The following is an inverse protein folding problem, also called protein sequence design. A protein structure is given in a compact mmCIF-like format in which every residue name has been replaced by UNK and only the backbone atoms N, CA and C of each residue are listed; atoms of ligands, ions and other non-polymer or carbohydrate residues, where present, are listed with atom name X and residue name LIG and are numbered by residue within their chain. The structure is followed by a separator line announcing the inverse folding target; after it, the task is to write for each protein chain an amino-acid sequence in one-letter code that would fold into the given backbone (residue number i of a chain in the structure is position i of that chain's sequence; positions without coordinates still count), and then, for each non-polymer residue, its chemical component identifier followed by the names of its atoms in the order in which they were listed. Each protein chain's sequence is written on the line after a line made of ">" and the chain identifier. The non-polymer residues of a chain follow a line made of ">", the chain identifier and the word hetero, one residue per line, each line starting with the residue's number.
data_IF_560042466807
#
_entry.id   IF_560042466807
#
_cell.length_a   1.000
_cell.length_b   1.000
_cell.length_c   1.000
_cell.angle_alpha   90.00
_cell.angle_beta   90.00
_cell.angle_gamma   90.00
#
_symmetry.space_group_name_H-M   'P 1'
#
loop_
_entity.id
_entity.type
_entity.pdbx_description
1 polymer ?
#
# COMPACT_ATOMS: atom_id res chain seq x y z
N UNK A 1 18.38 19.97 20.49
CA UNK A 1 17.18 20.01 19.98
C UNK A 1 15.96 19.04 20.60
N UNK A 2 15.10 19.68 21.01
CA UNK A 2 14.09 19.22 21.59
C UNK A 2 12.67 18.50 20.49
N UNK A 3 12.93 17.31 20.54
CA UNK A 3 11.98 16.36 20.01
C UNK A 3 10.77 17.12 19.55
N UNK A 4 10.25 17.02 18.04
CA UNK A 4 8.90 17.07 17.66
C UNK A 4 8.16 15.55 18.14
N UNK A 5 7.39 15.41 19.25
CA UNK A 5 6.65 15.22 19.43
C UNK A 5 5.46 14.20 18.56
N UNK A 6 5.98 13.81 17.62
CA UNK A 6 4.59 13.48 16.59
C UNK A 6 4.19 12.27 16.53
N UNK A 7 2.75 11.99 16.63
CA UNK A 7 2.49 11.22 16.74
C UNK A 7 1.60 10.16 15.59
N UNK A 8 2.07 9.18 15.16
CA UNK A 8 2.09 8.14 13.67
C UNK A 8 0.10 7.38 14.61
N UNK A 9 -0.85 7.40 13.62
CA UNK A 9 -1.61 6.45 13.89
C UNK A 9 -1.34 5.62 12.85
N UNK A 10 -1.25 4.01 12.96
CA UNK A 10 -1.41 3.39 12.19
C UNK A 10 -2.50 2.35 12.52
N UNK A 11 -3.47 2.03 11.69
CA UNK A 11 -4.32 1.27 10.92
C UNK A 11 -4.78 0.74 10.40
N UNK A 12 -5.16 -0.70 10.21
CA UNK A 12 -5.98 -1.53 9.46
C UNK A 12 -7.17 -2.02 9.91
N UNK A 13 -7.99 -2.58 8.99
CA UNK A 13 -9.47 -3.07 9.34
C UNK A 13 -9.80 -3.83 8.37
N UNK A 14 -9.80 -5.37 9.09
CA UNK A 14 -10.18 -6.20 8.16
C UNK A 14 -11.74 -6.62 7.77
N UNK A 15 -12.57 -5.93 7.32
CA UNK A 15 -13.59 -6.09 6.78
C UNK A 15 -13.93 -5.17 5.40
N UNK A 16 -14.91 -5.49 4.72
CA UNK A 16 -15.17 -5.03 3.14
C UNK A 16 -15.34 -3.90 3.45
N UNK A 17 -15.43 -3.32 4.02
CA UNK A 17 -16.22 -1.60 3.91
C UNK A 17 -15.30 -0.21 4.73
N UNK A 18 -14.16 -0.62 5.22
CA UNK A 18 -13.33 0.48 6.17
C UNK A 18 -12.60 1.81 5.74
N UNK A 19 -12.44 2.05 4.21
CA UNK A 19 -12.31 3.32 3.30
C UNK A 19 -13.80 3.70 4.19
N UNK A 20 -14.62 3.27 3.65
CA UNK A 20 -15.66 4.61 4.34
C UNK A 20 -15.50 4.90 5.98
N UNK A 21 -15.39 4.35 6.86
CA UNK A 21 -14.99 4.68 8.04
C UNK A 21 -13.74 5.79 7.99
N UNK A 22 -12.83 5.59 7.54
CA UNK A 22 -11.87 6.97 6.78
C UNK A 22 -13.13 7.94 6.25
N UNK A 23 -13.49 7.59 5.10
CA UNK A 23 -14.20 8.61 4.40
C UNK A 23 -14.92 9.29 5.27
N UNK A 24 -15.79 9.14 6.45
CA UNK A 24 -16.61 9.70 7.29
C UNK A 24 -15.79 10.44 8.13
N UNK A 25 -14.49 10.39 8.48
CA UNK A 25 -14.44 10.85 9.42
C UNK A 25 -13.13 12.18 8.78
N UNK A 26 -13.01 12.49 7.52
CA UNK A 26 -12.08 13.34 7.18
C UNK A 26 -12.63 14.98 7.75
N UNK A 27 -13.89 14.89 7.82
CA UNK A 27 -14.02 16.45 8.53
C UNK A 27 -13.23 16.33 9.50
N UNK A 28 -13.35 15.69 10.82
CA UNK A 28 -12.37 16.00 11.93
C UNK A 28 -11.01 15.54 11.55
N UNK A 29 -10.98 14.81 10.87
CA UNK A 29 -9.03 14.95 10.45
C UNK A 29 -8.57 16.41 9.67
N UNK A 30 -9.29 16.58 8.67
CA UNK A 30 -9.10 17.94 8.59
C UNK A 30 -8.68 19.12 9.69
N UNK A 31 -9.53 19.39 10.37
CA UNK A 31 -9.81 20.33 11.44
C UNK A 31 -8.69 19.85 12.54
N UNK A 32 -8.55 18.59 12.64
CA UNK A 32 -7.40 18.52 13.43
C UNK A 32 -5.54 18.53 13.07
N UNK A 33 -5.87 18.88 11.93
CA UNK A 33 -4.66 18.90 10.83
C UNK A 33 -3.58 17.95 10.54
N UNK A 34 -4.26 16.67 10.19
CA UNK A 34 -4.07 15.84 9.47
C UNK A 34 -3.45 15.30 8.77
N UNK A 35 -3.05 14.46 8.20
CA UNK A 35 -2.70 14.04 6.72
C UNK A 35 -3.00 12.74 6.24
N UNK A 36 -3.17 12.19 5.38
CA UNK A 36 -3.17 10.94 5.43
C UNK A 36 -2.43 10.35 4.39
N UNK A 37 -1.65 8.95 5.46
CA UNK A 37 -0.65 8.13 4.13
C UNK A 37 -1.28 6.79 3.89
N UNK A 38 -0.85 6.41 2.74
CA UNK A 38 -1.78 5.23 2.10
C UNK A 38 -0.71 4.18 2.06
N UNK A 39 -0.75 3.09 2.24
CA UNK A 39 -0.10 2.17 1.82
C UNK A 39 -0.21 1.95 0.30
N UNK A 40 0.60 2.77 -0.38
CA UNK A 40 0.60 2.53 -2.05
C UNK A 40 1.98 2.83 -2.31
N UNK A 41 2.73 2.33 -3.24
CA UNK A 41 3.78 2.50 -3.90
C UNK A 41 4.29 3.90 -3.76
N UNK A 42 5.27 4.74 -3.12
CA UNK A 42 5.53 6.28 -3.25
C UNK A 42 5.35 6.90 -4.60
N UNK A 43 6.17 6.08 -5.73
CA UNK A 43 6.02 6.46 -6.85
C UNK A 43 4.69 6.39 -7.48
N UNK A 44 3.43 6.65 -6.90
CA UNK A 44 2.25 6.62 -7.09
C UNK A 44 1.97 8.40 -6.78
N UNK A 45 2.77 8.47 -5.65
CA UNK A 45 2.12 10.68 -5.60
C UNK A 45 1.83 11.22 -6.38
N UNK A 46 2.82 11.10 -7.53
CA UNK A 46 2.70 12.63 -8.68
C UNK A 46 1.35 11.78 -9.44
N UNK A 47 1.18 10.84 -9.35
CA UNK A 47 -0.24 10.07 -10.08
C UNK A 47 -1.28 10.52 -9.12
N UNK A 48 -1.52 10.68 -7.92
CA UNK A 48 -2.42 11.01 -6.77
C UNK A 48 -2.70 12.64 -6.73
N UNK A 49 -1.09 13.21 -7.03
CA UNK A 49 -1.51 14.86 -7.26
C UNK A 49 -2.01 15.60 -8.39
N UNK A 50 -1.84 14.73 -9.54
CA UNK A 50 -2.39 15.43 -10.61
C UNK A 50 -3.73 14.89 -10.52
N UNK A 51 -4.09 13.38 -10.23
CA UNK A 51 -5.61 13.27 -9.88
C UNK A 51 -6.31 14.60 -9.09
N UNK A 52 -5.89 14.88 -7.73
CA UNK A 52 -6.39 15.17 -6.95
C UNK A 52 -6.74 17.15 -7.02
N UNK A 53 -5.30 17.57 -8.01
CA UNK A 53 -5.76 19.16 -8.75
C UNK A 53 -6.74 18.77 -9.43
N UNK A 54 -6.76 18.70 -10.81
CA UNK A 54 -7.54 18.09 -11.26
C UNK A 54 -9.56 17.49 -10.99
N UNK A 55 -9.63 16.87 -10.38
CA UNK A 55 -10.59 16.80 -9.34
C UNK A 55 -11.27 17.59 -8.92
N UNK A 56 -9.84 18.52 -8.18
CA UNK A 56 -10.63 19.63 -7.38
C UNK A 56 -10.80 21.19 -8.42
N UNK A 57 -10.41 21.34 -9.88
CA UNK A 57 -10.90 22.09 -10.46
C UNK A 57 -11.91 21.61 -11.45
N UNK A 58 -12.72 20.55 -11.32
CA UNK A 58 -13.98 20.39 -11.86
C UNK A 58 -14.62 20.40 -10.50
N UNK A 59 -14.99 19.39 -9.10
CA UNK A 59 -15.58 19.88 -8.29
C UNK A 59 -16.06 21.70 -7.59
N UNK A 60 -14.58 22.54 -7.98
CA UNK A 60 -15.15 23.88 -7.70
C UNK A 60 -15.60 24.88 -8.96
N UNK A 61 -15.59 24.03 -10.30
CA UNK A 61 -17.11 24.32 -11.04
C UNK A 61 -18.03 24.11 -11.10
N UNK A 62 -18.42 22.96 -10.70
CA UNK A 62 -19.47 22.07 -10.18
C UNK A 62 -19.90 23.11 -8.77
N UNK A 63 -19.17 23.49 -7.67
CA UNK A 63 -19.54 24.16 -6.48
C UNK A 63 -20.15 25.80 -7.17
N UNK A 64 -19.66 25.86 -8.09
CA UNK A 64 -19.42 28.09 -8.86
C UNK A 64 -21.32 27.84 -9.71
N UNK A 65 -21.57 26.52 -9.70
CA UNK A 65 -22.69 26.42 -10.42
C UNK A 65 -22.68 26.57 -12.01
N UNK A 66 -21.69 26.50 -12.44
CA UNK A 66 -20.57 26.19 -13.96
C UNK A 66 -21.03 25.18 -14.50
N UNK A 67 -21.04 23.96 -13.85
CA UNK A 67 -20.83 22.80 -14.25
C UNK A 67 -21.61 22.32 -13.52
N UNK A 68 -22.92 21.26 -14.00
CA UNK A 68 -23.63 20.27 -13.00
C UNK A 68 -22.85 19.52 -11.95
N UNK A 69 -23.69 18.98 -10.60
CA UNK A 69 -22.75 17.90 -10.24
C UNK A 69 -22.87 16.56 -10.38
N UNK A 70 -24.32 15.82 -11.28
CA UNK A 70 -23.81 14.91 -11.92
C UNK A 70 -22.86 14.94 -13.01
N UNK A 71 -22.78 15.60 -13.98
CA UNK A 71 -22.10 16.10 -14.65
C UNK A 71 -20.37 15.87 -14.40
N UNK A 72 -20.32 16.75 -12.79
CA UNK A 72 -18.86 16.60 -12.15
C UNK A 72 -18.27 14.88 -11.85
N UNK A 73 -19.32 14.26 -11.36
CA UNK A 73 -19.10 13.12 -10.77
C UNK A 73 -18.79 12.29 -11.56
N UNK A 74 -19.65 12.02 -12.86
CA UNK A 74 -19.08 11.70 -13.95
C UNK A 74 -17.83 11.77 -14.81
N UNK A 75 -17.11 12.97 -14.84
CA UNK A 75 -15.91 13.54 -15.32
C UNK A 75 -15.00 12.96 -14.57
N UNK A 76 -15.21 13.06 -12.93
CA UNK A 76 -14.16 12.49 -11.76
C UNK A 76 -14.01 11.12 -11.72
N UNK A 77 -15.09 10.27 -12.32
CA UNK A 77 -15.23 8.85 -12.35
C UNK A 77 -14.14 8.24 -13.45
N UNK A 78 -14.46 9.46 -14.48
CA UNK A 78 -13.31 9.13 -15.78
C UNK A 78 -11.84 9.47 -15.38
N UNK A 79 -11.24 10.38 -14.80
CA UNK A 79 -10.02 10.76 -14.06
C UNK A 79 -9.97 9.65 -12.84
N UNK A 80 -10.77 8.82 -12.32
CA UNK A 80 -10.26 8.05 -11.16
C UNK A 80 -10.17 6.27 -12.75
N UNK A 81 -10.63 6.06 -13.26
CA UNK A 81 -10.39 5.19 -13.95
C UNK A 81 -9.37 5.21 -14.27
N UNK A 82 -8.80 6.39 -15.28
CA UNK A 82 -7.09 6.81 -15.34
C UNK A 82 -6.41 6.39 -14.14
N UNK A 83 -6.79 6.55 -12.77
CA UNK A 83 -5.45 6.86 -12.31
C UNK A 83 -5.47 5.10 -11.70
N UNK A 84 -7.12 4.46 -11.36
CA UNK A 84 -6.38 2.83 -11.35
C UNK A 84 -6.04 2.59 -12.18
N UNK A 85 -6.55 2.76 -13.79
CA UNK A 85 -5.84 1.96 -14.73
C UNK A 85 -4.19 2.34 -14.80
N UNK A 86 -3.78 3.34 -14.44
CA UNK A 86 -2.17 3.59 -14.40
C UNK A 86 -1.62 3.10 -13.25
N UNK A 87 -1.80 2.84 -12.28
CA UNK A 87 -1.46 2.15 -10.93
C UNK A 87 -1.45 0.71 -11.12
N UNK A 88 -2.50 -0.22 -11.48
CA UNK A 88 -2.36 -0.99 -11.84
C UNK A 88 -1.35 -1.52 -13.37
N UNK A 89 -0.98 -0.38 -14.44
CA UNK A 89 -0.58 -0.94 -15.21
C UNK A 89 1.16 -0.52 -14.22
N UNK A 90 1.20 0.17 -13.66
CA UNK A 90 2.40 -0.14 -13.14
C UNK A 90 3.34 -1.29 -12.26
N UNK A 91 2.00 -1.56 -11.45
CA UNK A 91 2.16 -2.48 -10.29
C UNK A 91 3.06 -4.15 -10.94
N UNK A 92 4.10 -4.46 -10.24
CA UNK A 92 5.21 -5.81 -10.93
C UNK A 92 3.35 -6.80 -10.92
N UNK A 93 4.18 -7.41 -12.28
CA UNK A 93 3.31 -9.16 -12.14
C UNK A 93 2.76 -9.31 -11.09
N UNK A 94 3.89 -9.72 -10.07
CA UNK A 94 3.46 -10.66 -8.95
C UNK A 94 1.91 -9.72 -8.54
N UNK A 95 2.20 -8.78 -8.26
CA UNK A 95 1.00 -7.52 -7.79
C UNK A 95 -0.35 -7.12 -8.82
N UNK A 96 -0.51 -7.69 -9.86
CA UNK A 96 -1.23 -7.60 -10.44
C UNK A 96 -1.56 -8.32 -11.53
N UNK A 97 -1.95 -9.69 -11.99
CA UNK A 97 -1.97 -11.09 -13.08
C UNK A 97 -2.66 -10.38 -14.61
N UNK A 98 -3.57 -9.34 -14.28
CA UNK A 98 -4.04 -8.62 -15.65
C UNK A 98 -3.54 -7.83 -16.61
N UNK A 99 -3.65 -8.22 -17.64
CA UNK A 99 -3.29 -7.85 -19.28
C UNK A 99 -4.23 -6.44 -19.06
N UNK A 100 -3.37 -5.50 -18.56
CA UNK A 100 -4.55 -4.32 -18.80
C UNK A 100 -4.54 -3.47 -19.98
N UNK A 101 -3.53 -3.56 -20.89
CA UNK A 101 -4.01 -3.18 -22.40
C UNK A 101 -5.62 -4.64 -22.88
N UNK A 102 -6.03 -5.32 -22.57
CA UNK A 102 -7.30 -5.65 -22.55
C UNK A 102 -8.15 -5.58 -21.83
N UNK A 103 -8.47 -4.64 -20.58
CA UNK A 103 -9.45 -4.39 -19.17
C UNK A 103 -9.72 -2.69 -19.36
N UNK A 104 -10.35 -2.29 -18.69
CA UNK A 104 -11.00 -1.40 -18.42
C UNK A 104 -11.30 -1.07 -17.07
N UNK A 105 -11.48 -0.09 -16.83
CA UNK A 105 -11.79 0.12 -15.15
C UNK A 105 -13.19 0.51 -15.47
N UNK A 106 -14.55 0.10 -15.00
CA UNK A 106 -16.02 1.27 -14.57
C UNK A 106 -16.45 0.75 -13.29
N UNK A 107 -17.22 2.13 -13.57
CA UNK A 107 -17.73 2.08 -11.89
C UNK A 107 -19.83 1.89 -12.36
N UNK A 108 -19.90 1.12 -11.07
CA UNK A 108 -21.22 0.70 -11.45
C UNK A 108 -21.80 0.65 -10.36
N UNK A 109 -23.28 0.82 -9.79
CA UNK A 109 -23.77 1.25 -8.09
C UNK A 109 -22.45 1.67 -7.12
N UNK A 110 -21.79 2.69 -7.50
CA UNK A 110 -20.86 2.55 -6.48
C UNK A 110 -19.16 1.80 -6.08
N UNK A 111 -19.70 0.60 -7.41
CA UNK A 111 -18.14 -0.22 -6.92
C UNK A 111 -17.31 -0.16 -8.34
N UNK A 112 -16.36 -0.33 -8.26
CA UNK A 112 -15.54 -1.11 -8.83
C UNK A 112 -15.45 -1.97 -9.75
N UNK A 113 -15.20 -1.90 -11.19
CA UNK A 113 -15.40 -3.61 -12.13
C UNK A 113 -13.81 -3.27 -12.76
N UNK A 114 -13.70 -4.38 -13.06
CA UNK A 114 -12.33 -4.56 -13.66
C UNK A 114 -12.75 -4.99 -15.19
N UNK A 115 -12.89 -4.53 -16.20
CA UNK A 115 -13.83 -5.32 -17.59
C UNK A 115 -12.82 -5.62 -18.71
N UNK A 116 -13.29 -6.75 -18.82
CA UNK A 116 -12.64 -7.70 -20.19
C UNK A 116 -13.09 -6.72 -21.33
N UNK A 117 -11.84 -6.37 -22.39
CA UNK A 117 -12.85 -5.53 -23.69
C UNK A 117 -13.33 -6.07 -24.40
N UNK A 118 -13.18 -7.36 -24.83
CA UNK A 118 -13.18 -8.43 -25.85
C UNK A 118 -14.99 -8.95 -25.42
N UNK A 119 -14.73 -9.32 -24.18
CA UNK A 119 -16.10 -10.41 -23.57
C UNK A 119 -17.03 -9.57 -23.04
N UNK A 120 -17.01 -8.38 -22.54
CA UNK A 120 -17.66 -7.44 -21.61
C UNK A 120 -17.69 -7.95 -19.95
N UNK A 121 -16.92 -8.90 -19.94
CA UNK A 121 -17.16 -9.94 -18.35
C UNK A 121 -16.46 -8.80 -17.60
N UNK A 122 -17.22 -8.69 -16.54
CA UNK A 122 -16.75 -8.24 -15.45
C UNK A 122 -16.07 -8.98 -14.62
N UNK A 123 -14.88 -8.73 -14.19
CA UNK A 123 -14.35 -9.26 -13.07
C UNK A 123 -14.39 -7.80 -12.02
N UNK A 124 -15.21 -9.04 -10.28
CA UNK A 124 -15.27 -8.20 -9.11
C UNK A 124 -14.03 -7.64 -8.56
N UNK A 125 -12.96 -8.39 -9.47
CA UNK A 125 -11.38 -8.47 -8.31
C UNK A 125 -11.42 -9.63 -7.44
N UNK A 126 -12.00 -11.05 -7.76
CA UNK A 126 -12.04 -11.75 -6.93
C UNK A 126 -10.61 -12.50 -7.09
N UNK A 127 -9.67 -12.13 -8.00
CA UNK A 127 -8.44 -12.58 -8.03
C UNK A 127 -7.32 -11.75 -8.18
N UNK A 128 -7.46 -11.07 -7.01
CA UNK A 128 -5.80 -10.49 -6.43
C UNK A 128 -5.88 -9.15 -6.05
N UNK A 129 -4.83 -8.16 -6.17
CA UNK A 129 -4.39 -6.92 -5.63
C UNK A 129 -5.25 -5.76 -6.04
N UNK A 130 -6.24 -6.08 -7.06
CA UNK A 130 -7.35 -5.09 -6.98
C UNK A 130 -8.34 -4.76 -5.97
N UNK A 131 -8.63 -5.77 -5.05
CA UNK A 131 -9.74 -5.93 -3.39
C UNK A 131 -9.29 -4.19 -2.88
N UNK A 132 -8.11 -3.66 -3.24
CA UNK A 132 -6.89 -2.50 -2.61
C UNK A 132 -7.20 -1.54 -3.08
N UNK A 133 -7.01 -1.15 -4.45
CA UNK A 133 -6.94 -0.37 -5.28
C UNK A 133 -7.76 1.14 -5.04
N UNK A 134 -9.07 0.23 -5.93
CA UNK A 134 -10.08 0.95 -6.07
C UNK A 134 -10.66 1.62 -4.78
N UNK A 135 -10.41 1.28 -3.06
CA UNK A 135 -10.81 1.88 -2.12
C UNK A 135 -9.81 2.77 -1.82
N UNK A 136 -8.48 2.66 -1.98
CA UNK A 136 -7.28 3.86 -2.35
C UNK A 136 -8.07 4.94 -2.65
N UNK A 137 -8.17 4.67 -4.00
CA UNK A 137 -8.99 5.67 -5.35
C UNK A 137 -10.24 6.34 -4.86
N UNK A 138 -11.10 6.01 -3.97
CA UNK A 138 -12.20 6.52 -3.09
C UNK A 138 -11.94 7.38 -2.07
N UNK A 139 -10.64 6.90 -1.15
CA UNK A 139 -10.18 7.69 -0.14
C UNK A 139 -9.53 9.27 -0.47
N UNK A 140 -9.12 9.08 -1.83
CA UNK A 140 -8.28 9.92 -2.94
C UNK A 140 -9.53 11.09 -3.51
N UNK A 141 -10.47 10.41 -3.48
CA UNK A 141 -11.69 10.87 -4.53
C UNK A 141 -12.41 12.20 -3.34
N UNK A 142 -12.67 11.08 -2.55
CA UNK A 142 -13.54 11.76 -1.07
C UNK A 142 -13.25 12.91 -0.55
N UNK A 143 -11.19 12.26 -0.39
CA UNK A 143 -10.58 13.70 0.36
C UNK A 143 -10.45 15.24 -0.65
N UNK A 144 -10.22 14.73 -1.88
CA UNK A 144 -10.79 16.18 -2.59
C UNK A 144 -11.97 16.88 -2.78
N UNK A 145 -13.40 15.49 -2.86
CA UNK A 145 -14.47 16.75 -2.59
C UNK A 145 -14.95 17.56 -1.14
N UNK A 146 -14.04 16.66 -0.09
CA UNK A 146 -13.97 17.55 1.08
C UNK A 146 -13.66 18.43 1.07
N UNK A 147 -12.13 18.52 0.62
CA UNK A 147 -12.09 20.05 0.25
C UNK A 147 -12.28 20.90 -0.14
N UNK A 148 -13.16 20.91 -1.49
CA UNK A 148 -13.80 21.74 -2.46
C UNK A 148 -14.67 22.25 -1.73
N UNK A 149 -15.76 21.33 -1.53
CA UNK A 149 -17.40 21.29 -0.08
C UNK A 149 -16.61 22.31 1.02
N UNK A 150 -15.74 22.09 1.98
CA UNK A 150 -15.64 22.80 3.16
C UNK A 150 -14.53 23.33 3.31
N UNK A 151 -14.03 24.15 2.18
CA UNK A 151 -12.98 24.56 2.54
C UNK A 151 -11.63 24.29 2.83
N UNK A 152 -11.30 22.66 2.78
CA UNK A 152 -10.58 22.10 3.52
C UNK A 152 -9.34 21.96 3.20
N UNK A 153 -8.28 21.10 3.88
CA UNK A 153 -6.81 21.39 2.78
C UNK A 153 -6.12 19.90 2.97
N UNK A 154 -6.77 18.84 3.22
CA UNK A 154 -6.41 17.23 3.59
C UNK A 154 -5.23 17.28 2.29
N UNK A 155 -4.33 16.31 2.69
CA UNK A 155 -3.39 15.88 1.39
C UNK A 155 -3.43 14.40 1.93
N UNK A 156 -3.09 13.75 0.93
CA UNK A 156 -3.01 12.48 0.63
C UNK A 156 -1.71 12.04 -0.17
N UNK A 157 -1.10 11.04 0.57
CA UNK A 157 0.27 10.24 0.17
C UNK A 157 0.25 8.85 -0.02
N UNK A 158 1.17 8.69 -0.60
CA UNK A 158 1.73 7.34 -1.14
C UNK A 158 3.04 7.10 -0.37
N UNK A 159 3.48 6.23 0.76
CA UNK A 159 4.30 6.24 1.79
C UNK A 159 5.19 4.86 1.90
N UNK A 160 4.52 3.42 0.87
CA UNK A 160 5.27 2.38 0.82
C UNK A 160 6.42 2.27 -0.41
N UNK A 161 6.71 1.25 -0.61
CA UNK A 161 8.07 0.79 -1.36
C UNK A 161 7.85 1.31 -2.79
N UNK A 162 8.96 1.55 -3.63
CA UNK A 162 8.18 1.79 -4.96
C UNK A 162 8.26 0.51 -5.71
N UNK A 163 7.48 0.68 -6.75
CA UNK A 163 7.08 -0.27 -7.88
C UNK A 163 8.74 -0.50 -8.56
N UNK A 164 9.39 -0.15 -8.72
CA UNK A 164 10.72 -0.97 -9.30
C UNK A 164 11.71 -1.16 -8.18
N UNK A 165 11.71 -1.09 -6.86
CA UNK A 165 12.29 -1.47 -5.71
C UNK A 165 11.37 -3.06 -5.28
N UNK A 166 10.17 -2.95 -5.30
CA UNK A 166 9.13 -4.32 -5.02
C UNK A 166 9.79 -5.26 -6.72
N UNK A 167 10.40 -4.99 -7.52
CA UNK A 167 10.64 -6.00 -8.62
C UNK A 167 12.76 -6.03 -8.42
N UNK A 168 13.34 -5.27 -7.89
CA UNK A 168 14.42 -5.50 -7.41
C UNK A 168 14.62 -6.46 -6.36
N UNK A 169 13.18 -6.18 -5.17
CA UNK A 169 13.10 -7.89 -4.23
C UNK A 169 12.82 -8.82 -4.47
N UNK A 170 11.93 -8.31 -5.55
CA UNK A 170 11.18 -9.87 -6.24
C UNK A 170 12.50 -10.44 -6.85
N UNK A 171 13.20 -9.91 -7.52
CA UNK A 171 14.76 -10.21 -8.51
C UNK A 171 16.06 -11.21 -7.11
N UNK A 172 15.50 -10.39 -6.30
CA UNK A 172 16.05 -11.38 -4.96
C UNK A 172 15.89 -12.20 -4.25
N UNK A 173 14.67 -12.38 -4.23
CA UNK A 173 13.69 -13.63 -3.76
C UNK A 173 13.29 -13.14 -2.69
N UNK A 174 12.97 -11.93 -2.45
CA UNK A 174 12.68 -11.22 -1.14
C UNK A 174 11.28 -11.01 -1.28
N UNK A 175 10.62 -10.86 -2.77
CA UNK A 175 9.27 -11.25 -2.72
C UNK A 175 8.70 -12.31 -3.85
N UNK A 176 7.75 -13.53 -3.27
CA UNK A 176 7.90 -14.42 -4.67
C UNK A 176 6.23 -14.72 -4.64
N UNK A 177 6.14 -15.61 -5.68
CA UNK A 177 4.47 -16.51 -5.65
C UNK A 177 5.18 -17.96 -5.04
N UNK A 178 4.69 -18.01 -3.96
CA UNK A 178 4.32 -19.22 -3.11
C UNK A 178 4.19 -20.47 -3.98
N UNK A 179 3.97 -21.04 -3.91
CA UNK A 179 3.23 -22.75 -4.03
C UNK A 179 3.30 -23.42 -2.60
N UNK A 180 2.05 -24.05 -2.50
CA UNK A 180 1.96 -24.97 -1.64
C UNK A 180 2.57 -26.40 -1.83
N UNK A 181 3.58 -26.47 -2.23
CA UNK A 181 4.21 -27.78 -2.28
C UNK A 181 5.38 -27.98 -1.86
N UNK A 182 6.20 -29.14 -1.55
CA UNK A 182 7.65 -29.41 -1.20
C UNK A 182 8.51 -28.81 -1.51
N UNK A 183 9.61 -28.38 -1.12
CA UNK A 183 10.56 -27.75 -1.89
C UNK A 183 11.34 -28.80 -2.63
N UNK A 184 10.76 -30.24 -2.71
CA UNK A 184 11.77 -31.11 -3.75
C UNK A 184 10.74 -30.88 -4.78
N UNK A 185 9.90 -30.42 -4.90
CA UNK A 185 8.87 -30.13 -6.20
C UNK A 185 9.55 -28.54 -6.69
N UNK A 186 10.30 -28.30 -6.16
CA UNK A 186 10.59 -26.95 -6.78
C UNK A 186 11.37 -26.90 -8.25
N UNK A 187 12.22 -27.61 -8.42
CA UNK A 187 13.02 -28.13 -9.91
C UNK A 187 11.67 -28.55 -10.98
N UNK A 188 11.02 -29.49 -10.99
CA UNK A 188 9.92 -29.67 -11.68
C UNK A 188 8.96 -28.61 -11.80
N UNK A 189 8.49 -27.87 -10.72
CA UNK A 189 8.01 -26.67 -11.27
C UNK A 189 8.65 -25.30 -12.08
N UNK A 190 10.03 -25.77 -11.66
CA UNK A 190 10.69 -24.28 -12.45
C UNK A 190 11.40 -24.72 -13.92
N UNK A 191 10.81 -26.12 -14.15
CA UNK A 191 11.35 -26.62 -15.69
C UNK A 191 9.96 -26.51 -16.33
N UNK A 192 9.06 -26.65 -15.95
CA UNK A 192 7.32 -26.18 -16.23
C UNK A 192 7.23 -25.01 -16.76
N UNK A 193 7.67 -23.51 -15.71
CA UNK A 193 8.13 -22.93 -15.88
C UNK A 193 8.22 -21.98 -17.42
N UNK A 194 9.74 -22.49 -17.27
CA UNK A 194 10.76 -22.41 -17.66
C UNK A 194 10.50 -22.49 -19.31
N UNK A 195 9.30 -23.60 -19.98
CA UNK A 195 9.12 -24.21 -20.91
C UNK A 195 7.60 -23.38 -21.39
N UNK A 196 6.53 -23.72 -20.53
CA UNK A 196 5.26 -23.36 -20.94
C UNK A 196 5.64 -21.80 -21.26
N UNK A 197 6.48 -20.53 -20.63
CA UNK A 197 6.61 -19.54 -20.82
C UNK A 197 7.48 -19.23 -22.20
N UNK A 198 8.04 -20.19 -22.97
CA UNK A 198 8.00 -20.32 -24.39
C UNK A 198 7.32 -20.01 -24.71
N UNK A 199 6.24 -21.59 -24.67
CA UNK A 199 4.94 -21.64 -25.72
C UNK A 199 3.64 -20.50 -25.21
N UNK A 200 3.64 -19.42 -24.34
CA UNK A 200 3.27 -18.17 -23.77
C UNK A 200 3.91 -16.96 -24.89
N UNK A 201 4.87 -17.35 -25.23
CA UNK A 201 5.91 -16.04 -25.74
C UNK A 201 5.19 -16.32 -27.28
N UNK A 202 4.69 -17.50 -28.10
CA UNK A 202 4.19 -17.89 -29.20
C UNK A 202 2.46 -18.36 -29.24
N UNK A 203 2.41 -17.67 -28.31
CA UNK A 203 0.64 -17.80 -27.83
C UNK A 203 -0.32 -19.25 -28.08
N UNK A 204 0.59 -19.79 -27.45
CA UNK A 204 0.36 -21.46 -27.53
C UNK A 204 0.11 -22.14 -26.26
N UNK A 205 -0.55 -22.93 -25.55
CA UNK A 205 -0.63 -23.82 -24.74
C UNK A 205 0.45 -24.59 -24.37
N UNK A 206 0.99 -24.79 -23.53
CA UNK A 206 1.75 -25.68 -23.43
C UNK A 206 1.47 -27.24 -23.48
N UNK A 207 2.39 -27.94 -24.36
CA UNK A 207 2.44 -29.21 -25.08
C UNK A 207 1.70 -30.20 -23.38
N UNK A 208 0.89 -31.27 -24.31
CA UNK A 208 0.54 -32.51 -23.21
C UNK A 208 1.40 -32.95 -22.46
N UNK A 209 2.76 -33.26 -23.71
CA UNK A 209 3.67 -33.94 -22.83
C UNK A 209 4.47 -33.60 -21.66
N UNK A 210 4.20 -32.05 -21.50
CA UNK A 210 4.99 -31.34 -20.84
C UNK A 210 4.15 -31.41 -19.38
N UNK A 211 2.67 -30.95 -19.42
CA UNK A 211 1.96 -31.04 -18.13
C UNK A 211 2.30 -32.71 -17.92
N UNK A 212 1.95 -33.66 -18.27
CA UNK A 212 2.11 -35.09 -17.85
C UNK A 212 3.37 -35.39 -17.41
N UNK A 213 4.62 -34.68 -17.96
CA UNK A 213 5.57 -34.92 -16.95
C UNK A 213 5.82 -34.28 -15.90
N UNK A 214 5.05 -33.15 -15.92
CA UNK A 214 4.93 -32.44 -14.48
C UNK A 214 4.45 -33.21 -13.34
N UNK A 215 2.96 -33.96 -13.93
CA UNK A 215 1.85 -34.87 -13.09
C UNK A 215 2.66 -35.49 -12.29
N UNK A 216 3.89 -36.31 -13.35
CA UNK A 216 4.48 -37.89 -12.97
C UNK A 216 5.50 -37.12 -12.26
N UNK A 217 6.20 -36.09 -12.08
CA UNK A 217 7.32 -35.90 -10.99
C UNK A 217 6.80 -35.46 -9.93
N UNK A 218 5.28 -35.09 -9.98
CA UNK A 218 4.54 -34.73 -8.35
C UNK A 218 4.24 -36.01 -7.91
N UNK A 219 3.72 -36.89 -8.26
CA UNK A 219 3.41 -38.31 -7.99
C UNK A 219 4.20 -38.82 -7.67
N UNK A 220 5.48 -38.48 -7.76
CA UNK A 220 7.08 -39.07 -7.16
C UNK A 220 6.87 -38.82 -6.01
N UNK A 221 6.79 -37.55 -5.49
CA UNK A 221 6.93 -36.65 -4.45
C UNK A 221 5.59 -37.54 -3.62
N UNK A 222 4.98 -38.25 -4.07
CA UNK A 222 3.34 -38.44 -2.84
C UNK A 222 2.39 -37.44 -3.32
N UNK A 223 2.53 -36.28 -4.53
CA UNK A 223 1.21 -35.25 -4.32
C UNK A 223 0.23 -35.51 -5.52
N UNK A 224 -0.63 -36.69 -5.56
CA UNK A 224 -1.44 -36.51 -6.17
C UNK A 224 -2.94 -35.75 -6.21
N UNK A 225 -2.72 -34.90 -7.83
CA UNK A 225 -3.45 -33.72 -7.80
C UNK A 225 -5.12 -33.93 -8.45
N UNK A 226 -5.41 -35.00 -8.26
CA UNK A 226 -6.91 -35.57 -8.79
C UNK A 226 -7.49 -34.52 -9.84
N UNK A 227 -8.58 -34.10 -9.20
CA UNK A 227 -9.98 -33.30 -9.62
C UNK A 227 -9.21 -31.92 -9.52
N UNK A 228 -8.39 -31.38 -8.79
CA UNK A 228 -7.75 -30.26 -9.16
C UNK A 228 -6.82 -29.86 -10.02
N UNK A 229 -6.10 -31.22 -10.81
CA UNK A 229 -5.05 -30.87 -11.67
C UNK A 229 -5.15 -30.02 -12.90
N UNK A 230 -6.30 -30.02 -13.43
CA UNK A 230 -6.41 -28.81 -14.49
C UNK A 230 -6.65 -27.54 -14.14
N UNK A 231 -7.34 -26.99 -13.07
CA UNK A 231 -7.45 -25.69 -11.99
C UNK A 231 -5.70 -25.57 -11.54
N UNK A 232 -5.27 -26.58 -11.28
CA UNK A 232 -3.58 -26.07 -10.73
C UNK A 232 -2.66 -26.15 -12.17
N UNK A 233 -2.66 -26.90 -13.24
CA UNK A 233 -1.84 -26.64 -15.13
C UNK A 233 -1.95 -25.15 -14.83
N UNK A 234 -3.31 -24.75 -15.25
CA UNK A 234 -4.14 -23.35 -15.73
C UNK A 234 -3.72 -22.34 -14.95
N UNK A 235 -3.46 -22.52 -13.29
CA UNK A 235 -2.60 -21.62 -12.93
C UNK A 235 -1.51 -21.19 -13.04
N UNK A 236 -0.21 -22.35 -13.14
CA UNK A 236 0.75 -22.30 -13.53
C UNK A 236 1.24 -21.76 -14.50
N UNK A 237 0.00 -22.22 -16.10
CA UNK A 237 0.29 -21.31 -17.34
C UNK A 237 -0.29 -19.47 -17.49
N UNK A 238 -0.80 -19.46 -16.55
CA UNK A 238 -1.35 -18.28 -15.74
C UNK A 238 0.28 -17.53 -15.60
N UNK A 239 0.56 -18.24 -14.27
CA UNK A 239 2.07 -17.77 -13.61
C UNK A 239 3.19 -17.62 -14.95
N UNK A 240 3.32 -18.52 -16.21
CA UNK A 240 3.83 -18.74 -17.27
C UNK A 240 3.73 -16.90 -17.88
N UNK A 241 2.95 -17.23 -18.24
CA UNK A 241 2.41 -15.94 -18.99
C UNK A 241 2.64 -14.33 -17.85
N UNK A 242 2.28 -14.74 -16.68
CA UNK A 242 2.94 -13.19 -16.26
C UNK A 242 4.55 -13.18 -16.37
N UNK A 243 5.43 -14.56 -16.57
CA UNK A 243 7.04 -14.32 -16.29
C UNK A 243 7.82 -13.74 -17.67
N UNK A 244 6.17 -14.38 -18.67
CA UNK A 244 6.76 -13.55 -20.38
C UNK A 244 6.68 -12.04 -19.95
N UNK A 245 5.71 -11.35 -19.48
CA UNK A 245 6.19 -10.10 -18.92
C UNK A 245 6.78 -9.25 -17.81
N UNK A 246 7.07 -10.41 -16.50
CA UNK A 246 7.77 -9.53 -15.74
C UNK A 246 8.76 -11.31 -15.79
N UNK A 247 10.05 -11.22 -15.99
CA UNK A 247 10.95 -12.13 -15.63
C UNK A 247 11.81 -11.79 -13.60
N UNK A 248 11.37 -10.96 -12.97
CA UNK A 248 11.31 -10.68 -11.94
C UNK A 248 10.36 -11.70 -10.96
N UNK A 249 9.15 -12.27 -11.96
CA UNK A 249 8.37 -13.04 -10.98
C UNK A 249 9.58 -14.38 -10.55
N UNK A 250 9.48 -14.45 -9.28
CA UNK A 250 10.19 -15.51 -8.76
C UNK A 250 9.13 -16.26 -8.08
N UNK A 251 9.36 -17.92 -8.11
CA UNK A 251 8.19 -18.65 -7.62
C UNK A 251 8.70 -20.06 -6.56
N UNK A 252 8.51 -19.89 -5.36
CA UNK A 252 9.03 -21.13 -4.76
C UNK A 252 7.95 -21.59 -4.00
N UNK A 253 8.43 -23.27 -4.11
CA UNK A 253 7.81 -24.13 -3.54
C UNK A 253 7.99 -24.04 -2.00
N UNK A 254 7.06 -23.81 -1.19
CA UNK A 254 6.77 -23.67 0.05
C UNK A 254 5.35 -24.53 0.95
N UNK A 255 6.05 -25.49 1.76
CA UNK A 255 4.87 -26.01 2.27
C UNK A 255 4.68 -25.67 3.58
N UNK A 256 3.75 -25.19 4.04
CA UNK A 256 3.26 -25.03 4.90
C UNK A 256 2.59 -26.27 5.78
N UNK A 257 2.92 -26.76 7.07
CA UNK A 257 2.06 -27.50 7.53
C UNK A 257 0.19 -27.59 8.31
N UNK A 258 0.02 -27.98 7.13
CA UNK A 258 -1.24 -27.74 7.13
C UNK A 258 -1.71 -27.68 5.74
N UNK A 259 -1.20 -27.10 4.81
CA UNK A 259 -2.17 -27.02 3.26
C UNK A 259 -2.27 -28.09 2.63
N UNK A 260 -1.62 -29.31 3.35
CA UNK A 260 -1.60 -30.49 2.16
C UNK A 260 -2.91 -31.32 2.53
N UNK A 261 -3.61 -31.35 3.63
CA UNK A 261 -5.19 -31.58 4.17
C UNK A 261 -6.51 -31.36 3.24
N UNK A 262 -6.11 -30.51 2.72
CA UNK A 262 -7.24 -29.99 1.97
C UNK A 262 -7.56 -29.91 -0.20
N UNK A 263 -6.23 -31.02 -0.39
CA UNK A 263 -6.18 -31.14 -1.69
C UNK A 263 -5.42 -30.16 -2.64
N UNK A 264 -6.16 -28.54 -1.94
CA UNK A 264 -5.49 -27.49 -2.90
C UNK A 264 -4.13 -26.69 -2.92
N UNK A 265 -3.75 -26.74 -3.85
CA UNK A 265 -1.99 -26.04 -3.62
C UNK A 265 -2.53 -24.55 -3.96
N UNK A 266 -2.77 -24.41 -3.35
CA UNK A 266 -2.45 -22.76 -3.00
C UNK A 266 -1.32 -21.90 -3.81
N UNK A 267 -1.81 -20.72 -4.59
CA UNK A 267 -0.46 -19.91 -5.46
C UNK A 267 -0.70 -18.74 -4.75
N UNK A 268 0.03 -18.02 -3.82
CA UNK A 268 -0.55 -16.79 -3.59
C UNK A 268 0.97 -15.91 -3.15
N UNK A 269 0.97 -14.57 -3.14
CA UNK A 269 2.34 -13.66 -3.15
C UNK A 269 2.65 -14.06 -1.85
N UNK A 270 3.90 -14.29 -1.47
CA UNK A 270 4.49 -14.08 -0.40
C UNK A 270 5.71 -13.38 -0.16
N UNK A 271 6.21 -13.00 1.32
CA UNK A 271 7.37 -12.28 1.55
C UNK A 271 8.22 -12.65 2.39
N UNK A 272 9.53 -12.55 2.28
CA UNK A 272 11.00 -12.72 3.62
C UNK A 272 10.62 -11.69 4.68
N UNK A 273 11.05 -12.23 6.08
CA UNK A 273 11.41 -11.30 6.67
C UNK A 273 12.41 -9.59 6.30
N UNK A 274 13.43 -9.88 5.60
CA UNK A 274 14.33 -9.44 4.96
C UNK A 274 13.40 -8.21 4.49
N UNK A 275 12.76 -8.57 3.06
CA UNK A 275 11.73 -7.67 2.75
C UNK A 275 10.55 -6.87 3.75
N UNK A 276 10.26 -7.42 5.05
CA UNK A 276 9.74 -6.48 6.07
C UNK A 276 10.37 -5.86 6.31
N UNK A 277 11.60 -5.82 7.07
CA UNK A 277 12.40 -4.82 7.50
C UNK A 277 12.76 -3.92 6.60
N UNK A 278 13.34 -4.26 5.35
CA UNK A 278 13.73 -3.38 4.57
C UNK A 278 12.15 -2.14 3.87
N UNK A 279 11.19 -2.95 3.99
CA UNK A 279 9.99 -2.13 3.40
C UNK A 279 9.63 -1.22 5.02
N UNK A 280 9.88 -1.73 6.34
CA UNK A 280 9.60 -0.51 7.48
C UNK A 280 10.67 0.41 7.75
N UNK A 281 11.74 0.11 7.32
CA UNK A 281 12.78 0.92 6.99
C UNK A 281 12.41 2.08 6.01
N UNK A 282 12.04 1.81 4.84
CA UNK A 282 11.98 2.36 3.51
C UNK A 282 10.54 3.44 4.38
N UNK A 283 9.07 3.19 4.97
CA UNK A 283 8.29 3.40 5.13
C UNK A 283 8.24 4.63 6.19
N UNK A 284 9.10 4.18 7.39
CA UNK A 284 9.50 4.90 8.44
C UNK A 284 10.12 5.94 8.36
N UNK A 285 10.88 6.40 6.89
CA UNK A 285 12.01 7.46 6.60
C UNK A 285 13.20 6.99 7.75
N UNK A 286 13.97 5.71 8.04
CA UNK A 286 15.26 5.27 8.65
C UNK A 286 15.93 5.36 7.51
N UNK A 287 15.25 4.68 6.20
CA UNK A 287 16.18 4.38 5.21
C UNK A 287 15.63 5.15 3.88
N UNK A 288 16.31 6.11 3.62
CA UNK A 288 16.13 7.03 2.43
C UNK A 288 17.46 7.22 1.53
N UNK A 289 16.41 7.28 -0.11
CA UNK A 289 17.31 7.32 -1.30
C UNK A 289 17.10 8.73 -1.95
N UNK A 290 18.55 9.14 -2.33
CA UNK A 290 18.53 10.55 -3.43
C UNK A 290 17.73 10.55 -3.89
N UNK A 291 17.47 9.27 -4.52
CA UNK A 291 16.03 9.63 -5.65
C UNK A 291 14.76 9.54 -5.03
N UNK A 292 14.63 9.55 -4.34
CA UNK A 292 12.95 9.53 -3.42
C UNK A 292 12.37 10.96 -3.81
N UNK A 293 13.38 11.81 -3.79
CA UNK A 293 12.99 13.75 -3.91
C UNK A 293 12.27 13.86 -5.35
N UNK A 294 12.19 13.24 -6.39
CA UNK A 294 11.23 12.93 -7.18
C UNK A 294 9.82 12.54 -7.28
N UNK A 295 9.22 12.01 -6.28
CA UNK A 295 8.35 11.55 -5.93
C UNK A 295 7.45 11.84 -4.81
N UNK A 296 8.14 13.31 -3.95
CA UNK A 296 7.78 14.50 -2.79
C UNK A 296 7.54 13.74 -1.77
N UNK A 297 7.43 14.00 -0.78
CA UNK A 297 7.12 13.28 0.49
C UNK A 297 6.56 11.95 0.29
N UNK A 298 7.79 10.96 0.70
CA UNK A 298 7.20 9.66 0.28
C UNK A 298 7.66 8.31 1.53
N UNK A 299 7.88 9.32 2.71
CA UNK A 299 7.78 8.16 4.08
C UNK A 299 6.87 8.94 5.23
N UNK A 300 6.75 8.37 6.02
CA UNK A 300 5.63 8.73 6.98
C UNK A 300 6.20 10.12 7.55
N UNK A 301 7.81 10.06 7.89
CA UNK A 301 8.60 11.20 8.49
C UNK A 301 9.07 12.33 7.46
N UNK A 302 8.91 12.13 6.38
CA UNK A 302 8.73 13.25 5.28
C UNK A 302 7.33 14.09 5.18
N UNK A 303 6.37 12.73 5.32
CA UNK A 303 4.66 13.37 5.16
C UNK A 303 4.21 14.10 6.49
N UNK A 304 4.84 13.81 7.49
CA UNK A 304 4.29 14.52 9.01
C UNK A 304 5.38 15.72 8.78
N UNK A 305 6.57 16.06 8.07
CA UNK A 305 6.85 17.66 8.07
C UNK A 305 6.71 18.15 6.66
N UNK A 306 5.63 17.60 5.81
CA UNK A 306 4.92 18.81 4.91
C UNK A 306 4.03 19.85 5.57
N UNK A 307 3.31 19.21 6.83
CA UNK A 307 2.86 20.60 7.55
C UNK A 307 3.26 21.43 8.46
N UNK A 308 3.83 22.61 8.82
CA UNK A 308 4.06 23.08 10.30
C UNK A 308 2.98 23.81 10.70
N UNK A 309 2.46 22.38 11.29
CA UNK A 309 0.86 23.87 12.48
C UNK A 309 1.50 24.24 13.70
N UNK A 310 0.69 24.97 13.54
CA UNK A 310 1.31 26.02 15.35
C UNK A 310 0.57 25.09 15.88
N UNK A 311 1.23 24.41 17.10
CA UNK A 311 1.18 23.20 18.05
C UNK A 311 -0.24 22.68 18.37
N UNK A 312 0.02 21.11 18.30
CA UNK A 312 0.47 20.23 18.05
C UNK A 312 0.82 20.06 16.54
N UNK A 313 2.30 19.38 16.01
CA UNK A 313 2.72 19.09 14.83
C UNK A 313 1.80 18.34 13.84
N UNK A 314 2.05 18.29 12.55
CA UNK A 314 1.78 17.39 11.93
C UNK A 314 1.31 16.03 11.78
N UNK A 315 -0.10 15.55 12.26
CA UNK A 315 -0.56 14.25 12.94
C UNK A 315 -0.42 13.64 11.21
N UNK A 316 0.09 12.67 11.65
CA UNK A 316 -0.20 11.18 10.45
C UNK A 316 -0.87 10.28 10.95
N UNK A 317 -1.95 10.18 9.69
CA UNK A 317 -2.86 8.59 9.95
C UNK A 317 -1.69 7.69 8.25
N UNK A 318 -1.62 7.03 8.73
CA UNK A 318 -1.37 5.73 7.97
C UNK A 318 -2.26 4.78 7.72
N UNK A 319 -2.56 4.64 6.40
CA UNK A 319 -3.82 3.75 6.13
C UNK A 319 -2.93 2.49 5.29
N UNK A 320 -3.36 1.76 5.34
CA UNK A 320 -2.49 0.06 4.86
C UNK A 320 -3.23 -1.18 5.09
N UNK A 321 -2.69 -2.26 4.66
CA UNK A 321 -2.96 -3.60 5.15
C UNK A 321 -1.86 -3.82 6.58
N UNK A 322 -1.94 -3.41 7.99
CA UNK A 322 -1.47 -4.13 8.62
C UNK A 322 -1.26 -6.05 8.89
N UNK A 323 -2.19 -6.72 7.25
CA UNK A 323 -1.63 -7.86 7.54
C UNK A 323 -0.43 -8.24 7.34
N UNK A 324 0.57 -7.06 7.69
CA UNK A 324 2.38 -7.51 7.49
C UNK A 324 2.54 -6.81 8.84
N UNK A 325 2.09 -5.83 9.44
CA UNK A 325 2.29 -6.07 10.77
C UNK A 325 2.36 -6.81 12.44
N UNK A 326 2.19 -7.86 11.94
CA UNK A 326 2.16 -8.91 12.93
C UNK A 326 1.26 -10.19 12.87
N UNK A 327 0.23 -10.06 11.50
CA UNK A 327 -1.33 -10.64 11.64
C UNK A 327 -1.07 -11.92 11.09
N UNK A 328 -0.28 -12.63 10.01
CA UNK A 328 -0.43 -13.84 9.77
C UNK A 328 0.72 -14.25 10.80
N UNK A 329 0.40 -15.30 11.65
CA UNK A 329 0.92 -15.90 13.20
C UNK A 329 2.12 -16.38 12.50
N UNK A 330 2.96 -15.68 12.10
CA UNK A 330 4.67 -16.06 11.64
C UNK A 330 5.31 -15.06 11.00
N UNK A 331 4.85 -13.45 11.03
CA UNK A 331 5.57 -12.52 10.06
C UNK A 331 5.62 -11.40 11.20
N UNK A 332 6.53 -10.79 11.78
CA UNK A 332 6.91 -9.89 12.51
C UNK A 332 7.49 -8.68 11.87
N UNK A 333 6.80 -7.48 11.87
CA UNK A 333 7.20 -6.24 11.19
C UNK A 333 7.87 -5.46 12.44
N UNK A 334 9.01 -4.70 12.06
CA UNK A 334 10.03 -3.95 12.46
C UNK A 334 9.61 -2.28 12.62
N UNK A 335 7.92 -2.06 12.01
CA UNK A 335 8.06 -0.69 11.92
C UNK A 335 7.32 0.44 13.20
N UNK A 336 6.83 -0.14 14.01
CA UNK A 336 6.84 0.81 14.98
C UNK A 336 8.24 1.31 15.80
N UNK A 337 9.27 -0.08 15.86
CA UNK A 337 10.85 0.03 16.16
C UNK A 337 11.32 1.17 15.04
N UNK A 338 11.11 1.23 13.89
CA UNK A 338 11.56 2.09 12.80
C UNK A 338 10.95 3.40 12.93
N UNK A 339 9.51 3.32 13.08
CA UNK A 339 9.34 4.89 13.56
C UNK A 339 9.73 5.66 14.77
N UNK A 340 9.88 4.88 15.81
CA UNK A 340 10.82 4.84 17.22
C UNK A 340 11.77 5.60 16.49
N UNK A 341 12.68 5.12 15.71
CA UNK A 341 14.07 5.66 15.12
C UNK A 341 14.00 6.73 14.48
N UNK A 342 12.97 6.86 13.59
CA UNK A 342 12.46 7.51 12.38
C UNK A 342 11.94 9.25 13.45
N UNK A 343 11.92 9.09 14.72
CA UNK A 343 11.17 10.08 15.76
C UNK A 343 10.05 10.02 16.13
N UNK A 344 9.91 9.34 15.91
CA UNK A 344 8.42 9.24 16.45
C UNK A 344 7.90 8.61 17.32
N UNK A 345 8.30 9.01 18.91
CA UNK A 345 8.35 8.49 20.22
C UNK A 345 6.72 7.51 20.58
N UNK A 346 5.52 7.96 20.34
CA UNK A 346 4.93 7.50 20.14
C UNK A 346 4.01 7.22 18.72
N UNK A 347 3.92 5.79 18.73
CA UNK A 347 3.00 5.28 17.82
C UNK A 347 1.87 4.13 18.61
N UNK A 348 0.50 4.45 17.71
CA UNK A 348 -0.96 4.33 18.27
C UNK A 348 -0.84 3.46 16.69
N UNK A 349 -0.84 2.46 17.07
CA UNK A 349 -1.27 0.93 16.46
C UNK A 349 -2.49 0.61 16.96
N UNK A 350 -3.45 0.09 15.60
CA UNK A 350 -4.72 -0.50 15.47
C UNK A 350 -4.16 -1.76 15.59
N UNK A 351 -4.39 -2.91 16.54
CA UNK A 351 -4.60 -4.51 16.03
C UNK A 351 -5.95 -5.03 15.91
N UNK A 352 -5.89 -5.80 15.12
CA UNK A 352 -7.52 -5.96 14.66
C UNK A 352 -7.47 -7.76 14.91
N UNK A 353 -7.50 -8.36 15.83
CA UNK A 353 -8.31 -9.83 15.35
C UNK A 353 -9.37 -9.68 17.02
N UNK A 354 -10.73 -9.93 16.86
CA UNK A 354 -11.41 -10.89 17.38
C UNK A 354 -11.28 -12.91 17.42
N UNK A 355 -11.01 -13.28 18.92
CA UNK A 355 -11.11 -14.77 18.64
C UNK A 355 -9.29 -14.83 18.80
N UNK A 356 -9.33 -15.48 20.33
CA UNK A 356 -8.32 -16.17 20.90
C UNK A 356 -6.81 -15.01 21.37
N UNK A 357 -6.92 -15.03 22.45
CA UNK A 357 -5.85 -14.94 23.24
C UNK A 357 -4.48 -13.94 23.24
N UNK A 358 -4.50 -12.76 23.40
CA UNK A 358 -3.57 -11.81 24.00
C UNK A 358 -4.43 -10.30 25.09
N UNK A 359 -3.36 -10.56 26.23
CA UNK A 359 -3.62 -9.48 27.09
C UNK A 359 -2.88 -7.88 26.29
N UNK A 360 -3.15 -7.29 25.69
CA UNK A 360 -2.83 -6.12 25.76
C UNK A 360 -3.89 -5.10 25.21
N UNK A 361 -3.72 -4.04 25.78
CA UNK A 361 -4.71 -2.60 26.20
C UNK A 361 -5.66 -2.56 24.91
N UNK A 362 -6.35 -3.14 24.37
CA UNK A 362 -7.76 -3.62 23.26
C UNK A 362 -8.44 -2.40 23.32
N UNK A 363 -7.98 -0.94 23.62
CA UNK A 363 -8.94 0.12 22.99
C UNK A 363 -8.76 0.68 22.00
N UNK A 364 -8.30 0.91 20.97
CA UNK A 364 -8.02 1.23 20.02
C UNK A 364 -8.24 0.29 18.41
N UNK A 365 -8.21 -0.54 18.59
CA UNK A 365 -8.99 -1.36 17.25
C UNK A 365 -9.71 -0.62 16.71
N UNK A 366 -9.39 -0.56 15.24
CA UNK A 366 -10.43 0.39 13.74
C UNK A 366 -11.39 -0.31 13.42
N UNK A 367 -12.30 -1.66 14.19
CA UNK A 367 -13.40 -2.12 13.25
C UNK A 367 -14.35 -1.06 13.32
N UNK A 368 -14.69 0.17 13.62
CA UNK A 368 -15.36 1.43 13.10
C UNK A 368 -14.74 2.75 13.77
N UNK A 369 -15.49 3.34 12.72
CA UNK A 369 -15.36 4.90 13.24
C UNK A 369 -15.45 5.60 14.68
N UNK A 370 -16.16 4.86 15.44
CA UNK A 370 -15.71 5.00 16.81
C UNK A 370 -14.85 4.04 17.06
N UNK A 371 -14.40 3.64 16.60
CA UNK A 371 -12.70 2.49 17.04
C UNK A 371 -10.90 4.35 16.19
N UNK A 372 -11.44 5.08 15.17
CA UNK A 372 -11.17 5.95 14.52
C UNK A 372 -11.20 6.93 15.11
N UNK A 373 -12.07 7.34 15.58
CA UNK A 373 -12.28 8.61 16.70
C UNK A 373 -11.41 8.57 17.96
N UNK A 374 -11.51 7.44 18.52
CA UNK A 374 -10.97 7.16 20.21
C UNK A 374 -9.23 7.44 19.61
N UNK A 375 -8.61 6.59 18.64
CA UNK A 375 -7.30 6.14 18.47
C UNK A 375 -6.75 7.88 18.22
N UNK A 376 -7.58 8.50 17.52
CA UNK A 376 -7.45 10.01 16.80
C UNK A 376 -7.24 10.70 18.11
N UNK A 377 -8.43 10.73 19.34
CA UNK A 377 -8.48 11.69 20.48
C UNK A 377 -6.97 10.82 21.00
N UNK A 378 -6.96 9.57 21.30
CA UNK A 378 -5.66 9.63 21.94
C UNK A 378 -4.23 10.15 21.46
N UNK A 379 -4.37 10.03 20.54
CA UNK A 379 -2.77 10.65 19.60
C UNK A 379 -2.60 12.19 19.76
N UNK A 380 -4.02 12.76 19.96
CA UNK A 380 -3.90 14.27 19.88
C UNK A 380 -3.39 14.27 21.56
N UNK A 381 -4.18 13.46 22.81
CA UNK A 381 -3.74 13.53 23.95
C UNK A 381 -2.39 13.42 24.19
N UNK A 382 -1.93 12.27 23.54
CA UNK A 382 -0.24 12.50 23.47
C UNK A 382 0.38 13.28 23.01
N UNK A 383 0.36 13.68 22.09
CA UNK A 383 0.53 14.88 21.60
C UNK A 383 0.44 16.60 22.62
N UNK A 384 -0.69 16.53 22.96
CA UNK A 384 -0.63 17.71 24.16
C UNK A 384 0.13 17.15 25.48
N UNK A 385 -0.02 16.42 25.67
CA UNK A 385 0.59 15.85 27.09
C UNK A 385 1.86 15.89 26.96
N UNK A 386 2.78 15.53 25.86
CA UNK A 386 4.28 15.64 25.53
C UNK A 386 4.66 16.76 25.61
N UNK A 387 5.79 16.75 27.41
CA UNK A 387 6.09 18.79 27.56
C UNK A 387 6.54 19.29 26.43
N UNK A 388 6.26 20.89 25.58
CA UNK A 388 6.79 21.60 25.12
C UNK A 388 7.04 22.40 25.87
N UNK A 389 8.70 22.75 26.10
CA UNK A 389 9.06 24.17 25.99
C UNK A 389 9.25 24.61 25.00
N UNK A 390 8.36 25.61 24.55
CA UNK A 390 8.17 26.76 23.60
C UNK A 390 9.21 26.73 22.56
N UNK A 391 9.07 27.04 21.22
CA UNK A 391 9.57 27.69 20.11
C UNK A 391 10.12 28.57 20.26
N UNK A 392 11.10 28.84 20.31
CA UNK A 392 10.93 30.51 19.77
C UNK A 392 10.69 31.01 18.74
N UNK A 393 10.14 32.21 19.31
CA UNK A 393 9.59 32.76 18.32
C UNK A 393 10.71 33.16 16.60
N UNK A 394 10.04 32.87 15.47
CA UNK A 394 10.95 33.14 14.06
C UNK A 394 10.70 35.00 14.00
N UNK A 395 10.21 35.90 14.89
CA UNK A 395 9.97 36.80 14.94
C UNK A 395 11.37 37.88 15.01
N UNK A 396 12.49 37.42 15.68
CA UNK A 396 13.22 38.26 15.65
C UNK A 396 15.01 38.21 15.05
N UNK A 397 14.58 38.68 13.88
CA UNK A 397 16.14 38.63 13.08
C UNK A 397 16.74 40.13 13.54
N UNK A 398 17.77 39.25 14.89
CA UNK A 398 18.78 39.56 15.43
C UNK A 398 20.08 39.46 14.51
N UNK A 399 20.60 40.33 13.80
CA UNK A 399 21.74 40.72 12.92
C UNK A 399 22.99 40.06 13.46
N UNK A 400 23.53 38.86 13.24
CA UNK A 400 24.64 38.53 13.78
C UNK A 400 25.47 39.69 13.57
N UNK A 401 26.10 40.62 14.65
CA UNK A 401 27.30 41.15 14.68
C UNK A 401 28.21 40.47 14.38
N UNK A 402 29.07 40.67 13.48
CA UNK A 402 30.49 40.75 12.94
C UNK A 402 31.23 40.75 14.22
N UNK A 403 31.90 40.18 15.28
CA UNK A 403 32.73 40.42 15.95
C UNK A 403 34.58 40.96 15.16
N UNK A 404 34.65 42.02 15.04
CA UNK A 404 35.69 42.85 15.13
C UNK A 404 36.67 42.13 15.86
N UNK A 405 37.48 41.18 15.16
CA UNK A 405 38.94 41.43 15.91
C UNK A 405 39.65 42.38 15.76
N UNK A 406 39.87 42.99 16.22
CA UNK A 406 41.07 44.04 16.36
C UNK A 406 41.53 44.39 17.56
N UNK A 407 42.58 44.92 18.34
CA UNK A 407 42.98 45.36 19.84
C UNK A 407 42.68 44.82 20.95
N UNK A 408 43.00 44.38 21.62
CA UNK A 408 43.96 44.18 23.02
C UNK A 408 45.10 44.38 23.09
N UNK A 409 46.48 45.21 22.96
CA UNK A 409 47.32 45.12 23.48
C UNK A 409 47.29 46.07 24.82
N UNK A 410 47.21 46.19 25.79
CA UNK A 410 47.13 46.61 26.94
C UNK A 410 48.46 47.28 27.21
N UNK A 411 48.55 48.60 27.96
CA UNK A 411 49.95 48.94 28.24
C UNK A 411 50.93 47.64 28.88
#
# INVERSE_FOLDING_TARGET
>A
MKRRDLAVLVGEIHTKNHHKSLIKTLPQLDQQGFVIALELSRDFNPLIQHFMRKASQIYEKANEHKLDMQEAEKRVDRLEAKLLYKMTKRNPALLSPYEMEKYYFKRDTNQWYLVEKRTGAKDTGEIGPIKGMPNYADVIREAVKHNVLNHGNLQVYAVDISTKELKEQAKKGNLFLRIGLPESCQQPIEEYLKKARKSALLEKSPKESLKKKLAEALQKEGIFLHDSQDLFLKQLDSIAKMQRRDKSLVVRCYQKLGDIDSGNIIIEADMNPEFLNYRDQRMSGTLELKKDHKYGPCSIKKVAETRSFYYPGARVIHWGGAYHLGEWKTRNTDLSEELKKAGFPYVVTADAYTDEFRNYPTDYVFESQKGLQKAITHGIQIQTKSQMRYPLSLSDGKKQKEKDTSKEKVP
#
